data_IF_780740538326
#
_entry.id   IF_780740538326
#
_cell.length_a   1.000
_cell.length_b   1.000
_cell.length_c   1.000
_cell.angle_alpha   90.00
_cell.angle_beta   90.00
_cell.angle_gamma   90.00
#
_symmetry.space_group_name_H-M   'P 1'
#
loop_
_entity.id
_entity.type
_entity.pdbx_description
1 polymer ?
#
# COMPACT_ATOMS: atom_id res chain seq x y z
N UNK A 1 33.66 23.49 10.41
CA UNK A 1 32.82 24.73 11.63
C UNK A 1 33.89 24.57 12.35
N UNK A 2 33.64 25.76 13.19
CA UNK A 2 34.46 25.79 14.52
C UNK A 2 33.23 24.99 15.41
N UNK A 3 33.83 24.12 16.37
CA UNK A 3 33.07 23.36 17.02
C UNK A 3 32.38 24.56 17.93
N UNK A 4 32.81 25.69 18.51
CA UNK A 4 31.84 26.65 19.47
C UNK A 4 30.62 27.00 18.32
N UNK A 5 30.55 26.65 16.70
CA UNK A 5 29.20 27.35 16.60
C UNK A 5 28.11 26.16 16.68
N UNK A 6 28.78 24.95 16.35
CA UNK A 6 28.13 23.78 16.25
C UNK A 6 26.84 23.47 17.87
N UNK A 7 27.82 23.93 18.87
CA UNK A 7 27.15 23.69 20.28
C UNK A 7 25.71 24.87 20.48
N UNK A 8 26.49 26.05 19.92
CA UNK A 8 25.49 27.15 20.16
C UNK A 8 23.88 26.66 19.44
N UNK A 9 24.19 26.30 18.05
CA UNK A 9 22.72 25.50 17.12
C UNK A 9 22.21 24.55 18.15
N UNK A 10 22.63 23.62 18.68
CA UNK A 10 21.89 22.03 19.55
C UNK A 10 21.75 22.50 20.38
N UNK A 11 22.33 23.60 21.69
CA UNK A 11 21.44 24.24 22.97
C UNK A 11 20.60 25.14 22.25
N UNK A 12 20.06 25.72 21.05
CA UNK A 12 18.98 26.73 20.27
C UNK A 12 17.77 25.14 19.99
N UNK A 13 18.21 24.28 19.28
CA UNK A 13 17.49 23.12 19.21
C UNK A 13 17.00 21.80 20.10
N UNK A 14 17.53 22.24 21.62
CA UNK A 14 17.26 21.59 22.71
C UNK A 14 16.50 22.42 23.12
N UNK A 15 16.80 23.77 23.70
CA UNK A 15 15.55 24.86 23.80
C UNK A 15 14.35 24.77 23.23
N UNK A 16 14.62 24.56 22.01
CA UNK A 16 13.23 24.52 20.83
C UNK A 16 12.56 23.34 21.15
N UNK A 17 13.45 22.24 21.59
CA UNK A 17 12.13 20.66 21.72
C UNK A 17 12.82 19.84 20.82
N UNK A 18 13.86 20.23 19.74
CA UNK A 18 13.92 19.58 18.32
C UNK A 18 14.82 18.69 18.94
N UNK A 19 15.69 19.13 19.57
CA UNK A 19 16.51 18.13 20.18
C UNK A 19 16.63 17.54 21.70
N UNK A 20 17.00 16.36 22.07
CA UNK A 20 17.12 15.64 23.48
C UNK A 20 18.39 15.40 23.64
N UNK A 21 18.85 15.38 24.65
CA UNK A 21 19.93 14.78 25.03
C UNK A 21 19.78 12.94 25.64
N UNK A 22 20.48 12.65 24.68
CA UNK A 22 20.16 11.04 24.90
C UNK A 22 21.03 10.25 26.24
N UNK A 23 20.03 9.22 26.89
CA UNK A 23 20.69 8.45 27.98
C UNK A 23 21.98 8.27 28.14
N UNK A 24 22.75 8.22 26.86
CA UNK A 24 24.17 7.92 26.60
C UNK A 24 24.86 9.56 26.57
N UNK A 25 25.98 9.64 27.19
CA UNK A 25 26.94 10.72 27.46
C UNK A 25 27.60 10.98 25.80
N UNK A 26 26.81 12.15 26.01
CA UNK A 26 27.48 12.93 24.06
C UNK A 26 26.57 12.64 23.06
N UNK A 27 25.32 11.61 23.08
CA UNK A 27 24.28 11.51 21.93
C UNK A 27 23.57 12.55 22.04
N UNK A 28 22.82 12.95 20.77
CA UNK A 28 21.40 13.78 20.96
C UNK A 28 20.36 13.15 19.46
N UNK A 29 19.21 12.82 20.26
CA UNK A 29 18.40 12.25 19.77
C UNK A 29 17.10 13.60 19.28
N UNK A 30 15.86 13.00 18.53
CA UNK A 30 14.76 14.25 17.75
C UNK A 30 14.02 14.21 19.55
N UNK A 31 13.63 15.36 19.59
CA UNK A 31 13.07 16.23 20.75
C UNK A 31 11.43 15.81 20.46
N UNK A 32 10.30 15.84 21.49
CA UNK A 32 8.66 15.91 21.34
C UNK A 32 8.36 16.65 20.45
N UNK A 33 9.36 18.30 20.10
CA UNK A 33 9.07 18.88 18.88
C UNK A 33 8.58 18.78 17.36
N UNK A 34 10.13 17.33 17.53
CA UNK A 34 10.35 16.92 16.30
C UNK A 34 8.94 15.99 15.80
N UNK A 35 8.90 15.25 16.68
CA UNK A 35 7.52 14.04 16.77
C UNK A 35 6.32 14.79 16.24
N UNK A 36 5.82 16.05 17.14
CA UNK A 36 4.84 16.67 16.70
C UNK A 36 4.53 17.57 15.59
N UNK A 37 5.84 18.07 15.30
CA UNK A 37 6.20 18.59 13.79
C UNK A 37 6.11 17.57 12.65
N UNK A 38 6.33 16.35 12.67
CA UNK A 38 6.20 15.23 12.01
C UNK A 38 4.49 15.13 11.69
N UNK A 39 3.96 15.00 12.90
CA UNK A 39 2.11 15.01 12.73
C UNK A 39 2.42 15.57 12.10
N UNK A 40 1.82 17.06 12.23
CA UNK A 40 1.33 18.03 11.84
C UNK A 40 1.60 17.90 10.07
N UNK A 41 2.89 17.90 9.92
CA UNK A 41 3.62 17.61 8.81
C UNK A 41 2.81 16.45 7.93
N UNK A 42 2.13 15.31 8.20
CA UNK A 42 1.89 14.25 7.79
C UNK A 42 0.05 14.48 7.77
N UNK A 43 -0.35 15.65 8.66
CA UNK A 43 -1.59 15.92 8.69
C UNK A 43 -1.69 17.16 7.10
N UNK A 44 -0.67 17.68 7.10
CA UNK A 44 -0.68 18.57 5.86
C UNK A 44 -0.67 17.88 4.18
N UNK A 45 0.55 16.75 4.48
CA UNK A 45 0.25 16.25 2.96
C UNK A 45 -1.01 15.60 2.98
N UNK A 46 -1.74 15.86 1.74
CA UNK A 46 -3.00 15.48 1.26
C UNK A 46 -2.39 14.20 0.46
N UNK A 47 -2.25 13.33 1.05
CA UNK A 47 -1.69 11.46 0.26
C UNK A 47 -2.62 11.24 -0.81
N UNK A 48 -4.01 11.66 -0.86
CA UNK A 48 -4.86 11.51 -1.96
C UNK A 48 -4.60 12.74 -2.74
N UNK A 49 -3.88 14.00 -2.69
CA UNK A 49 -3.61 14.77 -3.82
C UNK A 49 -2.31 14.09 -3.93
N UNK A 50 -0.97 13.81 -3.86
CA UNK A 50 -0.11 12.97 -4.04
C UNK A 50 -0.54 11.73 -4.94
N UNK A 51 -1.31 10.94 -4.64
CA UNK A 51 -1.70 9.79 -5.32
C UNK A 51 -2.44 10.30 -6.40
N UNK A 52 -3.36 11.18 -6.28
CA UNK A 52 -3.61 11.61 -7.72
C UNK A 52 -3.32 12.28 -8.61
N UNK A 53 -2.28 13.05 -8.22
CA UNK A 53 -1.12 12.96 -9.15
C UNK A 53 -0.36 11.77 -10.34
N UNK A 54 -0.25 10.64 -9.49
CA UNK A 54 0.11 9.74 -10.01
C UNK A 54 -0.06 8.81 -10.64
N UNK A 55 -1.56 8.92 -10.62
CA UNK A 55 -3.14 8.31 -10.69
C UNK A 55 -3.43 9.35 -12.59
N UNK A 56 -3.48 10.32 -12.45
CA UNK A 56 -3.29 11.16 -13.53
C UNK A 56 -2.29 10.63 -14.65
N UNK A 57 -1.19 11.12 -14.52
CA UNK A 57 0.05 10.31 -15.21
C UNK A 57 -0.53 8.73 -15.74
N UNK A 58 -0.61 8.21 -14.70
CA UNK A 58 -0.85 6.73 -15.27
C UNK A 58 -1.87 6.47 -15.86
N UNK A 59 -3.41 7.34 -15.73
CA UNK A 59 -4.03 7.45 -16.63
C UNK A 59 -3.74 7.48 -17.87
N UNK A 60 -3.64 9.01 -18.29
CA UNK A 60 -2.85 9.53 -19.50
C UNK A 60 -2.12 8.63 -20.27
N UNK A 61 -0.91 7.78 -19.75
CA UNK A 61 -0.27 6.85 -20.35
C UNK A 61 -0.58 5.67 -20.47
N UNK A 62 -1.90 5.31 -19.74
CA UNK A 62 -2.22 3.92 -20.61
C UNK A 62 -4.22 4.02 -21.07
N UNK A 63 -4.75 4.90 -20.79
CA UNK A 63 -5.66 5.80 -20.94
C UNK A 63 -6.72 4.44 -20.97
N UNK A 64 -6.38 3.83 -19.86
CA UNK A 64 -7.57 3.21 -18.95
C UNK A 64 -7.57 3.88 -17.88
N UNK A 65 -8.84 3.34 -17.12
CA UNK A 65 -9.73 3.82 -15.72
C UNK A 65 -8.43 3.56 -14.78
N UNK A 66 -8.36 4.27 -13.64
CA UNK A 66 -7.14 4.00 -12.63
C UNK A 66 -8.19 4.13 -11.09
N UNK A 67 -8.19 3.76 -9.95
CA UNK A 67 -8.47 3.47 -9.10
C UNK A 67 -7.95 3.83 -7.89
N UNK A 68 -8.13 4.28 -7.09
CA UNK A 68 -7.51 4.28 -5.56
C UNK A 68 -8.36 4.19 -4.68
N UNK A 69 -7.61 2.97 -3.80
CA UNK A 69 -8.77 2.82 -2.68
C UNK A 69 -8.30 2.34 -1.48
N UNK A 70 -8.69 2.43 -0.11
CA UNK A 70 -8.25 2.43 1.04
C UNK A 70 -8.76 1.06 1.65
N UNK A 71 -8.49 0.53 2.84
CA UNK A 71 -8.74 -0.58 3.99
C UNK A 71 -9.25 0.71 5.04
N UNK A 72 -10.85 0.48 5.19
CA UNK A 72 -11.83 1.00 6.03
C UNK A 72 -12.27 -0.22 6.87
N UNK A 73 -13.33 0.24 8.28
CA UNK A 73 -13.66 -0.68 8.70
C UNK A 73 -14.53 -2.17 8.05
N UNK A 74 -14.86 -1.36 7.45
CA UNK A 74 -15.88 -1.89 6.71
C UNK A 74 -15.58 -2.76 5.10
N UNK A 75 -14.31 -3.09 5.33
CA UNK A 75 -13.74 -3.25 3.94
C UNK A 75 -12.97 -2.42 2.75
N UNK A 76 -12.39 -2.75 2.06
CA UNK A 76 -11.95 -1.85 0.70
C UNK A 76 -12.81 -0.81 -0.03
N UNK A 77 -12.34 0.60 0.40
CA UNK A 77 -13.20 1.24 -0.47
C UNK A 77 -12.81 2.31 -1.21
N UNK A 78 -13.40 2.79 -1.96
CA UNK A 78 -12.89 3.59 -2.95
C UNK A 78 -12.76 5.32 -2.87
N UNK A 79 -11.61 5.48 -2.84
CA UNK A 79 -11.37 7.17 -2.42
C UNK A 79 -11.72 7.74 -3.37
N UNK A 80 -10.92 7.05 -4.54
CA UNK A 80 -10.65 8.20 -5.87
C UNK A 80 -10.78 7.31 -7.61
N UNK A 81 -11.48 7.93 -8.28
CA UNK A 81 -11.71 7.30 -9.32
C UNK A 81 -11.13 7.99 -10.79
N UNK A 82 -10.47 7.70 -11.65
CA UNK A 82 -10.31 8.80 -12.74
C UNK A 82 -10.48 7.83 -14.21
N UNK A 83 -11.77 8.71 -15.02
CA UNK A 83 -12.33 7.82 -16.12
C UNK A 83 -10.99 7.36 -17.42
N UNK A 84 -10.73 6.33 -17.70
CA UNK A 84 -10.15 6.16 -19.13
C UNK A 84 -10.37 6.71 -19.84
N UNK A 85 -9.76 6.91 -21.36
CA UNK A 85 -10.08 7.59 -22.63
C UNK A 85 -11.37 6.06 -23.58
N UNK A 86 -10.98 4.89 -23.15
CA UNK A 86 -12.15 3.98 -23.45
C UNK A 86 -13.27 3.74 -22.09
N UNK A 87 -13.58 4.20 -21.14
CA UNK A 87 -14.63 4.13 -20.58
C UNK A 87 -15.88 3.42 -20.29
N UNK A 88 -15.78 2.50 -20.34
CA UNK A 88 -17.35 1.74 -20.37
C UNK A 88 -18.07 2.46 -19.25
N UNK A 89 -19.02 2.75 -19.14
CA UNK A 89 -19.80 3.70 -17.93
C UNK A 89 -20.38 2.80 -17.12
N UNK A 90 -19.10 2.54 -16.42
CA UNK A 90 -19.56 2.04 -15.01
C UNK A 90 -19.44 3.01 -13.55
N UNK A 91 -20.89 3.73 -13.34
CA UNK A 91 -20.66 4.45 -12.60
C UNK A 91 -20.64 3.71 -11.10
N UNK A 92 -19.24 4.20 -10.40
CA UNK A 92 -18.41 3.71 -9.35
C UNK A 92 -18.26 5.05 -8.83
N UNK A 93 -18.80 5.61 -7.26
CA UNK A 93 -18.44 6.51 -6.82
C UNK A 93 -17.43 6.76 -5.84
N UNK A 94 -16.90 7.56 -5.03
CA UNK A 94 -16.03 7.52 -4.03
C UNK A 94 -16.91 7.15 -2.83
N UNK A 95 -16.36 6.83 -1.84
CA UNK A 95 -17.22 5.84 -0.90
C UNK A 95 -17.93 4.75 -0.93
N UNK A 96 -17.93 4.20 -2.39
CA UNK A 96 -18.30 2.15 -2.41
C UNK A 96 -17.25 1.71 -1.94
N UNK A 97 -17.96 0.73 -1.53
CA UNK A 97 -17.09 -0.70 -1.31
C UNK A 97 -17.37 -1.45 -1.84
N UNK A 98 -15.73 -2.14 -2.14
CA UNK A 98 -16.33 -3.57 -3.19
C UNK A 98 -15.99 -4.70 -2.75
N UNK A 99 -16.18 -5.58 -2.97
CA UNK A 99 -16.34 -7.15 -3.08
C UNK A 99 -14.68 -7.49 -2.58
N UNK A 100 -14.66 -8.24 -1.82
CA UNK A 100 -13.17 -8.57 -1.37
C UNK A 100 -12.83 -10.13 -2.59
N UNK A 101 -14.20 -10.84 -2.81
CA UNK A 101 -13.66 -12.04 -3.93
C UNK A 101 -13.97 -11.24 -5.14
N UNK A 102 -15.56 -10.51 -5.50
CA UNK A 102 -15.72 -10.25 -6.35
C UNK A 102 -14.55 -9.18 -7.27
N UNK A 103 -13.95 -8.17 -6.47
CA UNK A 103 -13.61 -7.37 -7.59
C UNK A 103 -11.67 -7.62 -7.29
N UNK A 104 -11.05 -6.86 -8.12
CA UNK A 104 -9.75 -6.93 -8.30
C UNK A 104 -8.76 -6.18 -7.31
N UNK A 105 -9.35 -5.04 -6.63
CA UNK A 105 -8.61 -4.63 -5.76
C UNK A 105 -9.18 -4.99 -4.13
N UNK A 106 -10.38 -5.43 -3.81
CA UNK A 106 -10.93 -6.62 -2.89
C UNK A 106 -9.61 -8.04 -3.07
N UNK A 107 -9.48 -8.43 -4.13
CA UNK A 107 -8.02 -9.47 -3.92
C UNK A 107 -6.92 -9.06 -3.78
N UNK A 108 -6.61 -7.73 -4.01
CA UNK A 108 -5.64 -7.09 -4.07
C UNK A 108 -5.08 -7.18 -2.12
N UNK A 109 -6.67 -6.37 -1.76
CA UNK A 109 -6.47 -6.26 -0.12
C UNK A 109 -5.95 -7.57 0.51
N UNK A 110 -7.34 -8.79 0.25
CA UNK A 110 -6.92 -10.11 0.68
C UNK A 110 -5.64 -10.50 0.31
N UNK A 111 -4.72 -10.08 -0.76
CA UNK A 111 -3.49 -11.03 -0.86
C UNK A 111 -2.34 -10.16 -0.04
N UNK A 112 -2.57 -9.30 0.69
CA UNK A 112 -1.42 -8.01 1.14
C UNK A 112 -2.01 -8.00 2.86
N UNK A 113 -2.85 -7.50 2.78
CA UNK A 113 -3.08 -7.62 4.69
C UNK A 113 -3.28 -8.66 5.22
N UNK A 114 -2.77 -8.57 6.55
CA UNK A 114 -2.91 -9.44 7.32
C UNK A 114 -4.52 -9.67 7.29
N UNK A 115 -4.36 -11.37 8.00
CA UNK A 115 -6.11 -12.11 7.80
C UNK A 115 -6.68 -11.95 8.70
N UNK A 116 -6.09 -11.53 9.62
CA UNK A 116 -7.18 -10.82 10.90
C UNK A 116 -8.13 -9.50 10.34
N UNK A 117 -7.24 -8.62 9.86
CA UNK A 117 -7.96 -7.65 9.42
C UNK A 117 -8.96 -8.03 8.27
N UNK A 118 -9.24 -9.29 7.30
CA UNK A 118 -9.51 -9.55 6.54
C UNK A 118 -10.81 -10.41 6.81
N UNK A 119 -10.42 -11.14 7.54
CA UNK A 119 -11.40 -12.27 7.83
C UNK A 119 -12.79 -11.92 8.35
N UNK A 120 -13.20 -10.69 9.29
CA UNK A 120 -14.03 -10.58 9.31
C UNK A 120 -14.97 -9.53 8.28
N UNK A 121 -14.38 -9.87 7.58
CA UNK A 121 -14.81 -8.63 6.29
C UNK A 121 -15.24 -9.60 5.47
N UNK A 122 -14.75 -10.99 5.01
CA UNK A 122 -14.54 -11.98 4.54
C UNK A 122 -15.49 -13.24 4.81
N UNK A 123 -15.84 -13.09 5.87
CA UNK A 123 -16.94 -13.88 6.48
C UNK A 123 -18.85 -13.20 6.12
N UNK A 124 -18.58 -11.75 6.88
CA UNK A 124 -19.65 -11.24 6.09
C UNK A 124 -19.99 -10.98 5.07
N UNK A 125 -18.85 -10.93 3.96
CA UNK A 125 -19.31 -11.04 2.47
C UNK A 125 -19.97 -12.09 1.87
N UNK A 126 -19.51 -13.44 2.58
CA UNK A 126 -19.82 -15.33 1.87
C UNK A 126 -21.51 -14.81 2.83
N UNK A 127 -21.57 -15.17 3.67
CA UNK A 127 -23.12 -14.91 4.19
C UNK A 127 -24.28 -14.00 3.81
N UNK A 128 -23.73 -12.67 3.39
CA UNK A 128 -24.54 -11.77 2.56
C UNK A 128 -24.66 -12.22 0.94
N UNK A 129 -24.14 -13.40 0.16
CA UNK A 129 -23.89 -14.29 -0.84
C UNK A 129 -23.73 -13.31 -2.11
N UNK A 130 -22.65 -12.85 -2.10
CA UNK A 130 -22.65 -11.00 -2.66
C UNK A 130 -21.65 -11.51 -3.41
N UNK A 131 -20.57 -12.82 -2.81
CA UNK A 131 -19.75 -13.46 -4.07
C UNK A 131 -20.16 -14.71 -3.85
N UNK A 132 -20.10 -15.59 -4.95
CA UNK A 132 -19.96 -16.87 -5.47
C UNK A 132 -19.42 -17.41 -4.26
N UNK A 133 -19.91 -18.70 -3.82
CA UNK A 133 -19.11 -19.49 -2.71
C UNK A 133 -17.38 -19.72 -3.23
N UNK A 134 -16.45 -19.13 -2.74
CA UNK A 134 -15.06 -19.50 -2.74
C UNK A 134 -14.66 -20.39 -2.09
N UNK A 135 -14.26 -21.35 -2.30
CA UNK A 135 -13.79 -22.40 -0.94
C UNK A 135 -12.62 -21.52 -0.66
N UNK A 136 -12.11 -22.36 0.43
CA UNK A 136 -11.01 -21.66 1.16
C UNK A 136 -9.82 -21.58 0.10
N UNK A 137 -9.68 -23.25 -0.57
CA UNK A 137 -9.02 -23.07 -1.66
C UNK A 137 -8.50 -22.22 -3.08
N UNK A 138 -10.12 -21.79 -3.31
CA UNK A 138 -10.29 -20.60 -3.82
C UNK A 138 -9.55 -19.45 -3.92
N UNK A 139 -9.76 -19.12 -2.44
CA UNK A 139 -9.23 -17.66 -1.73
C UNK A 139 -7.49 -17.51 -1.99
N UNK A 140 -7.20 -19.16 -1.36
CA UNK A 140 -5.72 -19.42 -1.69
C UNK A 140 -5.02 -18.96 -2.86
N UNK A 141 -5.76 -19.21 -3.80
CA UNK A 141 -5.36 -19.16 -5.47
C UNK A 141 -5.50 -18.15 -5.79
N UNK A 142 -6.70 -17.18 -5.40
CA UNK A 142 -6.90 -15.78 -5.96
C UNK A 142 -5.66 -15.27 -5.16
N UNK A 143 -4.97 -15.34 -4.13
CA UNK A 143 -4.12 -14.81 -3.14
C UNK A 143 -2.70 -14.86 -3.87
N UNK A 144 -2.70 -15.96 -4.36
CA UNK A 144 -1.27 -17.33 -4.58
C UNK A 144 -1.72 -16.10 -6.37
N UNK A 145 -2.47 -15.47 -7.36
CA UNK A 145 -2.36 -15.04 -8.56
C UNK A 145 -1.92 -13.60 -8.47
N UNK A 146 -2.76 -13.15 -7.05
CA UNK A 146 -2.57 -11.53 -7.19
C UNK A 146 -0.77 -11.16 -7.36
N UNK A 147 -0.81 -12.13 -6.05
CA UNK A 147 0.75 -11.79 -5.33
C UNK A 147 2.04 -12.10 -7.23
N UNK A 148 1.43 -13.26 -7.67
CA UNK A 148 2.10 -13.60 -8.61
C UNK A 148 2.07 -12.46 -10.32
N UNK A 149 1.03 -11.99 -10.50
CA UNK A 149 0.67 -11.13 -11.55
C UNK A 149 1.47 -9.69 -11.17
N UNK A 150 1.10 -9.18 -9.64
CA UNK A 150 2.43 -8.12 -8.95
C UNK A 150 3.98 -8.51 -8.95
N UNK A 151 4.51 -9.29 -8.74
CA UNK A 151 5.75 -9.91 -9.29
C UNK A 151 6.17 -9.35 -10.56
N UNK A 152 4.74 -10.39 -11.41
CA UNK A 152 5.47 -10.25 -13.06
C UNK A 152 5.74 -8.66 -13.50
N UNK A 153 4.86 -7.69 -13.05
CA UNK A 153 5.12 -6.53 -12.90
C UNK A 153 6.43 -5.46 -12.83
N UNK A 154 6.60 -6.19 -11.48
CA UNK A 154 7.75 -5.76 -10.92
C UNK A 154 9.10 -6.15 -11.34
N UNK A 155 9.35 -7.53 -12.16
CA UNK A 155 10.33 -8.25 -12.51
C UNK A 155 10.52 -7.28 -13.94
N UNK A 156 9.40 -7.20 -14.73
CA UNK A 156 9.19 -6.42 -16.11
C UNK A 156 9.66 -4.60 -15.89
N UNK A 157 9.20 -4.38 -14.86
CA UNK A 157 10.19 -3.09 -14.69
C UNK A 157 11.47 -3.17 -14.26
N UNK A 158 12.40 -2.23 -14.41
CA UNK A 158 14.02 -2.40 -13.79
C UNK A 158 13.79 -1.66 -12.77
N UNK A 159 13.21 -2.22 -11.41
CA UNK A 159 13.29 -1.66 -10.11
C UNK A 159 13.55 -2.95 -9.04
N UNK A 160 14.73 -3.14 -8.67
CA UNK A 160 15.40 -4.22 -8.21
C UNK A 160 14.55 -3.73 -6.61
N UNK A 161 14.13 -4.73 -5.75
CA UNK A 161 13.22 -4.72 -4.94
C UNK A 161 13.83 -6.34 -4.19
N UNK A 162 14.73 -6.17 -3.54
CA UNK A 162 15.53 -7.52 -2.31
C UNK A 162 14.00 -7.85 -1.22
N UNK A 163 13.80 -9.14 -1.68
CA UNK A 163 12.87 -9.77 -0.84
C UNK A 163 13.50 -11.65 -0.89
N UNK A 164 12.99 -12.04 0.07
CA UNK A 164 13.95 -13.76 0.48
C UNK A 164 13.76 -14.82 -0.41
N UNK A 165 14.84 -15.43 -0.87
CA UNK A 165 15.16 -16.42 -2.38
C UNK A 165 14.16 -17.70 -2.16
N UNK A 166 13.79 -18.12 -3.59
CA UNK A 166 13.30 -18.63 -4.14
C UNK A 166 13.85 -20.50 -3.70
N UNK A 167 13.95 -20.68 -2.42
CA UNK A 167 13.99 -22.20 -2.19
C UNK A 167 12.94 -23.05 -1.81
N UNK A 168 12.09 -23.04 -2.77
CA UNK A 168 11.06 -24.41 -2.47
C UNK A 168 10.07 -24.39 -3.69
N UNK A 169 10.23 -24.53 -4.74
CA UNK A 169 9.07 -25.20 -5.88
C UNK A 169 9.50 -25.66 -6.96
N UNK A 170 10.26 -26.99 -6.62
CA UNK A 170 10.74 -28.17 -7.73
C UNK A 170 9.20 -28.40 -8.64
N UNK A 171 9.05 -27.83 -9.46
CA UNK A 171 8.44 -28.19 -10.79
C UNK A 171 8.73 -29.05 -11.70
N UNK A 172 9.08 -30.42 -11.45
CA UNK A 172 10.09 -31.43 -12.61
C UNK A 172 9.45 -31.34 -13.84
N UNK A 173 10.59 -30.82 -14.67
CA UNK A 173 10.58 -31.14 -15.88
C UNK A 173 9.66 -31.68 -16.91
N UNK A 174 8.81 -31.17 -17.59
CA UNK A 174 7.53 -31.84 -18.82
C UNK A 174 8.73 -30.52 -19.85
N UNK A 175 9.60 -31.32 -20.29
CA UNK A 175 9.65 -30.77 -21.70
C UNK A 175 10.82 -31.68 -22.81
N UNK A 176 10.07 -32.34 -23.31
CA UNK A 176 10.91 -33.57 -24.62
C UNK A 176 10.17 -33.15 -25.74
N UNK A 177 10.94 -32.32 -26.14
CA UNK A 177 11.17 -31.41 -28.05
C UNK A 177 12.45 -31.80 -28.62
N UNK A 178 12.60 -33.06 -28.52
CA UNK A 178 13.99 -33.45 -29.94
C UNK A 178 13.24 -34.96 -30.39
#
# INVERSE_FOLDING_TARGET
MQPSHAYRYVVSLIRGGLLAQASSAGQYDLGPACAQLGVEAMRRVDEVAVAGRHMTELRDRTRHSVTLAAWSADGPTIIRWLDGAYSIPVRIRAGTRLPLVASAVGRAFLAYLPPDATEPVLERELESGISQVASAEDIDRLKYEVRWRVWRIRASSSCRAVLPSPRQCSITKANRCR
#
